data_IF_006507980619
#
_entry.id   IF_006507980619
#
_cell.length_a   1.000
_cell.length_b   1.000
_cell.length_c   1.000
_cell.angle_alpha   90.00
_cell.angle_beta   90.00
_cell.angle_gamma   90.00
#
_symmetry.space_group_name_H-M   'P 1'
#
loop_
_entity.id
_entity.type
_entity.pdbx_description
1 polymer ?
#
# COMPACT_ATOMS: atom_id res chain seq x y z
N UNK A 1 35.26 15.23 5.32
CA UNK A 1 34.32 14.20 5.10
C UNK A 1 33.02 14.57 5.44
N UNK A 2 31.99 15.01 4.30
CA UNK A 2 30.93 15.70 4.71
C UNK A 2 29.60 14.29 4.79
N UNK A 3 28.85 14.75 6.32
CA UNK A 3 28.25 13.88 6.82
C UNK A 3 26.58 14.55 5.71
N UNK A 4 25.99 12.89 5.06
CA UNK A 4 24.39 13.51 4.41
C UNK A 4 23.86 13.42 5.36
N UNK A 5 23.16 14.69 5.48
CA UNK A 5 21.93 14.53 6.50
C UNK A 5 20.99 14.62 5.93
N UNK A 6 19.87 13.21 5.91
CA UNK A 6 18.56 12.77 5.18
C UNK A 6 17.61 14.01 5.74
N UNK A 7 16.77 14.65 4.74
CA UNK A 7 16.10 15.72 5.41
C UNK A 7 14.61 14.17 5.13
N UNK A 8 13.85 14.17 6.14
CA UNK A 8 12.67 13.13 6.28
C UNK A 8 11.64 13.84 6.64
N UNK A 9 11.82 15.00 5.97
CA UNK A 9 10.05 15.89 6.43
C UNK A 9 8.76 15.23 6.01
N UNK A 10 8.99 14.34 6.67
CA UNK A 10 7.16 13.86 6.14
C UNK A 10 6.16 15.12 6.50
N UNK A 11 5.26 15.63 5.66
CA UNK A 11 4.63 16.66 5.95
C UNK A 11 3.17 15.63 6.74
N UNK A 12 2.87 16.06 8.42
CA UNK A 12 1.76 16.00 9.13
C UNK A 12 1.13 16.83 8.85
N UNK A 13 -0.54 16.70 8.22
CA UNK A 13 -1.65 17.66 8.23
C UNK A 13 -2.49 16.88 9.21
N UNK A 14 -3.09 17.79 10.17
CA UNK A 14 -3.86 17.57 11.54
C UNK A 14 -5.13 17.11 11.26
N UNK A 15 -5.60 16.13 10.88
CA UNK A 15 -7.12 15.70 11.12
C UNK A 15 -7.51 14.47 11.69
N UNK A 16 -8.62 14.27 12.59
CA UNK A 16 -8.86 12.70 13.01
C UNK A 16 -9.61 11.95 12.14
N UNK A 17 -8.82 11.33 11.13
CA UNK A 17 -9.32 10.31 10.35
C UNK A 17 -7.97 10.46 8.72
N UNK A 18 -7.16 10.14 8.99
CA UNK A 18 -5.95 10.63 7.62
C UNK A 18 -6.65 8.91 6.93
N UNK A 19 -7.58 8.65 5.90
CA UNK A 19 -7.53 8.17 5.04
C UNK A 19 -6.34 8.37 4.08
N UNK A 20 -5.89 7.47 3.93
CA UNK A 20 -4.48 7.55 2.05
C UNK A 20 -5.84 6.78 1.44
N UNK A 21 -5.70 7.61 0.14
CA UNK A 21 -6.25 7.86 -1.14
C UNK A 21 -4.85 8.10 -2.67
N UNK A 22 -5.54 6.85 -3.05
CA UNK A 22 -4.19 6.83 -3.90
C UNK A 22 -4.85 6.96 -5.46
N UNK A 23 -5.16 7.37 -6.57
CA UNK A 23 -5.74 6.75 -7.72
C UNK A 23 -4.30 7.08 -9.02
N UNK A 24 -5.35 5.88 -10.34
CA UNK A 24 -4.02 5.52 -10.98
C UNK A 24 -2.71 5.72 -10.91
N UNK A 25 -2.50 4.34 -9.72
CA UNK A 25 -1.07 3.69 -9.47
C UNK A 25 -0.65 2.71 -10.41
N UNK A 26 -0.02 3.08 -10.55
CA UNK A 26 1.01 1.97 -11.71
C UNK A 26 1.31 0.71 -10.86
N UNK A 27 1.04 -0.48 -11.66
CA UNK A 27 1.63 -1.75 -10.78
C UNK A 27 2.96 -2.08 -11.39
N UNK A 28 3.76 -2.89 -10.59
CA UNK A 28 4.04 -2.93 -9.34
C UNK A 28 4.00 -1.62 -8.10
N UNK A 29 3.35 -1.59 -6.88
CA UNK A 29 3.28 -0.69 -6.38
C UNK A 29 3.19 -1.19 -4.94
N UNK A 30 3.71 -0.04 -4.17
CA UNK A 30 4.16 -0.63 -2.38
C UNK A 30 3.02 0.94 -1.78
N UNK A 31 2.43 1.20 -1.02
CA UNK A 31 1.27 2.12 -0.11
C UNK A 31 1.82 1.75 1.24
N UNK A 32 2.52 2.57 1.98
CA UNK A 32 2.84 2.60 3.54
C UNK A 32 1.12 3.21 3.92
N UNK A 33 0.73 2.15 4.69
CA UNK A 33 -0.49 2.61 5.47
C UNK A 33 0.26 2.43 7.13
N UNK A 34 0.12 3.47 8.23
CA UNK A 34 0.45 3.65 9.16
C UNK A 34 -0.54 3.36 10.60
N UNK A 35 -0.51 2.88 10.55
CA UNK A 35 -1.46 2.07 12.12
C UNK A 35 -3.01 1.33 11.50
N UNK A 36 -2.17 0.17 10.93
CA UNK A 36 -3.60 -0.45 10.35
C UNK A 36 -4.17 -1.37 11.23
N UNK A 37 -5.31 -0.95 11.95
CA UNK A 37 -5.21 -1.79 13.56
C UNK A 37 -6.93 -1.90 13.98
N UNK A 38 -7.33 -2.53 14.34
CA UNK A 38 -8.54 -3.16 14.77
C UNK A 38 -9.60 -1.86 13.92
N UNK A 39 -10.71 -2.56 13.15
CA UNK A 39 -12.02 -1.10 12.71
C UNK A 39 -11.50 -0.61 11.52
N UNK A 40 -10.04 -0.53 10.80
CA UNK A 40 -9.46 -0.11 9.91
C UNK A 40 -10.33 -0.92 8.46
N UNK A 41 -9.88 -0.28 7.57
CA UNK A 41 -11.03 -0.47 6.21
C UNK A 41 -9.43 -0.08 4.89
N UNK A 42 -9.55 -1.36 4.03
CA UNK A 42 -8.83 -1.19 2.78
C UNK A 42 -9.63 -1.71 1.97
N UNK A 43 -9.64 -0.59 0.84
CA UNK A 43 -10.50 -0.36 -0.69
C UNK A 43 -9.79 -0.29 -1.48
N UNK A 44 -10.08 -1.30 -2.46
CA UNK A 44 -9.52 -1.18 -3.84
C UNK A 44 -10.46 -1.40 -4.88
N UNK A 45 -10.01 0.03 -6.16
CA UNK A 45 -10.65 -0.90 -7.28
C UNK A 45 -9.76 -0.96 -8.33
N UNK A 46 -9.64 -2.53 -8.70
CA UNK A 46 -8.79 -3.01 -10.14
C UNK A 46 -9.18 -3.36 -11.06
N UNK A 47 -8.81 -3.32 -12.05
CA UNK A 47 -9.54 -4.01 -13.62
C UNK A 47 -8.37 -5.03 -13.99
N UNK A 48 -8.83 -6.23 -13.93
CA UNK A 48 -7.60 -7.30 -14.54
C UNK A 48 -6.81 -7.40 -15.76
N UNK A 49 -5.55 -7.49 -15.87
CA UNK A 49 -5.48 -7.57 -17.27
C UNK A 49 -5.86 -8.33 -18.09
N UNK A 50 -6.22 -8.50 -19.10
CA UNK A 50 -6.82 -9.30 -20.08
C UNK A 50 -6.11 -10.29 -20.55
N UNK A 51 -5.09 -10.39 -20.75
CA UNK A 51 -3.52 -11.31 -20.76
C UNK A 51 -3.23 -11.72 -19.38
N UNK A 52 -3.70 -11.36 -18.11
CA UNK A 52 -2.79 -11.54 -16.82
C UNK A 52 -3.48 -12.95 -16.31
N UNK A 53 -2.72 -13.74 -16.05
CA UNK A 53 -2.93 -14.88 -15.38
C UNK A 53 -3.32 -14.97 -13.60
N UNK A 54 -2.82 -13.89 -13.42
CA UNK A 54 -3.32 -14.13 -11.47
C UNK A 54 -2.82 -12.10 -11.17
N UNK A 55 -3.29 -11.09 -10.38
CA UNK A 55 -2.71 -10.64 -9.68
C UNK A 55 -2.48 -10.74 -8.06
N UNK A 56 -1.71 -10.10 -7.19
CA UNK A 56 -2.01 -9.91 -5.98
C UNK A 56 -1.92 -9.14 -4.75
N UNK A 57 -2.53 -8.81 -3.82
CA UNK A 57 -2.32 -7.44 -2.84
C UNK A 57 -2.09 -8.18 -1.83
N UNK A 58 -0.80 -7.67 -1.36
CA UNK A 58 -0.36 -8.12 -0.14
C UNK A 58 -0.59 -7.45 1.24
N UNK A 59 -0.85 -7.30 1.97
CA UNK A 59 -0.69 -6.66 3.49
C UNK A 59 0.05 -7.01 4.41
N UNK A 60 1.28 -6.20 4.38
CA UNK A 60 2.48 -6.91 5.06
C UNK A 60 2.97 -5.62 6.29
N UNK A 61 3.65 -6.55 7.37
CA UNK A 61 4.17 -6.64 8.34
C UNK A 61 5.80 -5.86 7.78
N UNK A 62 6.44 -5.14 8.56
CA UNK A 62 7.49 -4.87 7.97
C UNK A 62 8.86 -6.37 7.76
N UNK A 63 8.28 -7.59 8.83
CA UNK A 63 8.92 -8.98 8.41
C UNK A 63 8.47 -9.83 8.11
N UNK A 64 6.97 -9.53 7.46
CA UNK A 64 6.27 -10.58 6.77
C UNK A 64 4.89 -10.14 5.64
N UNK A 65 4.48 -11.02 5.26
CA UNK A 65 3.13 -11.22 4.55
C UNK A 65 1.93 -11.84 5.75
N UNK A 66 1.07 -10.37 5.89
CA UNK A 66 -0.11 -10.90 7.05
C UNK A 66 -0.95 -11.43 6.07
N UNK A 67 -1.67 -11.22 5.24
CA UNK A 67 -2.29 -11.60 4.12
C UNK A 67 -1.95 -11.19 2.87
N UNK A 68 -1.91 -12.48 1.89
CA UNK A 68 -1.96 -12.59 0.53
C UNK A 68 -2.80 -13.23 -0.14
N UNK A 69 -4.17 -11.97 -1.08
CA UNK A 69 -4.54 -12.17 -1.40
C UNK A 69 -4.09 -12.27 -3.40
N UNK A 70 -4.99 -13.66 -3.79
CA UNK A 70 -4.43 -13.71 -4.93
C UNK A 70 -4.70 -14.26 -5.75
N UNK A 71 -5.91 -13.42 -6.71
CA UNK A 71 -6.67 -14.25 -7.67
C UNK A 71 -6.01 -14.85 -8.76
N UNK A 72 -6.43 -16.35 -9.18
CA UNK A 72 -5.84 -16.46 -10.19
C UNK A 72 -7.00 -17.20 -11.56
N UNK A 73 -7.06 -16.64 -12.67
CA UNK A 73 -7.59 -17.04 -13.81
C UNK A 73 -7.31 -18.41 -14.71
N UNK A 74 -6.30 -19.05 -14.12
CA UNK A 74 -6.08 -20.31 -14.98
C UNK A 74 -7.12 -21.52 -14.68
#
# INVERSE_FOLDING_TARGET
>A
MPRFQEDRTWKFGGATSSSIEAFNINTPNHIMVPDFNNGRRFRVVVVPLPEGDRFAINLRTPSDIAMHFNPRFN
#
